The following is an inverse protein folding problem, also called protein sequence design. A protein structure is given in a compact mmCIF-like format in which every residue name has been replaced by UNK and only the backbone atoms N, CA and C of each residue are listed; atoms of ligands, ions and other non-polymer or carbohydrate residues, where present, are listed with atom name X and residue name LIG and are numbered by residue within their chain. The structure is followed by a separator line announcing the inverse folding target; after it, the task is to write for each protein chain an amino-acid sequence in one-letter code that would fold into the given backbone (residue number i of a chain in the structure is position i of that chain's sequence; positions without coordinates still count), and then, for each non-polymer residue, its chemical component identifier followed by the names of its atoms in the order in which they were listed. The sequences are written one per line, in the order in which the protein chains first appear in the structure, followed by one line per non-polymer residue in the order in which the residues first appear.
data_IF_240805866929
#
_entry.id   IF_240805866929
#
_cell.length_a   1.000
_cell.length_b   1.000
_cell.length_c   1.000
_cell.angle_alpha   90.00
_cell.angle_beta   90.00
_cell.angle_gamma   90.00
#
_symmetry.space_group_name_H-M   'P 1'
#
loop_
_entity.id
_entity.type
_entity.pdbx_description
1 polymer ?
#
# COMPACT_ATOMS: atom_id res chain seq x y z
N UNK A 1 -3.75 -2.21 -19.93
CA UNK A 1 -3.91 -3.07 -18.88
C UNK A 1 -3.69 -2.33 -17.67
N UNK A 2 -4.32 -2.01 -16.94
CA UNK A 2 -4.20 -1.23 -15.61
C UNK A 2 -5.70 -1.25 -14.59
N UNK A 3 -5.25 -1.70 -13.16
CA UNK A 3 -6.42 -2.07 -12.53
C UNK A 3 -7.01 -3.96 -12.22
N UNK A 4 -6.95 -4.43 -12.84
CA UNK A 4 -7.15 -5.72 -12.73
C UNK A 4 -6.68 -6.78 -12.05
N UNK A 5 -5.43 -6.70 -11.32
CA UNK A 5 -4.49 -7.10 -10.43
C UNK A 5 -4.16 -7.11 -9.28
N UNK A 6 -5.46 -6.72 -8.22
CA UNK A 6 -5.57 -6.61 -7.18
C UNK A 6 -4.56 -7.74 -6.12
N UNK A 7 -3.84 -8.34 -6.62
CA UNK A 7 -2.62 -9.25 -5.95
C UNK A 7 -1.71 -9.24 -6.43
N UNK A 8 -0.84 -8.39 -7.46
CA UNK A 8 0.38 -8.22 -7.81
C UNK A 8 0.60 -6.59 -6.54
N UNK A 9 2.14 -6.69 -5.85
CA UNK A 9 2.48 -5.87 -6.14
C UNK A 9 3.75 -5.11 -6.76
N UNK A 10 2.94 -3.85 -7.73
CA UNK A 10 3.60 -2.76 -8.29
C UNK A 10 5.15 -2.89 -8.20
N UNK A 11 5.40 -3.11 -7.00
CA UNK A 11 6.84 -3.27 -7.09
C UNK A 11 7.55 -3.14 -5.66
N UNK A 12 8.53 -4.33 -4.67
CA UNK A 12 9.10 -4.51 -3.93
C UNK A 12 10.28 -3.59 -3.69
N UNK A 13 10.95 -3.42 -2.79
CA UNK A 13 12.03 -2.92 -2.59
C UNK A 13 12.71 -2.61 -1.36
N UNK A 14 13.68 -2.96 -1.02
CA UNK A 14 14.67 -2.13 0.30
C UNK A 14 14.97 -0.99 0.12
N UNK A 15 14.42 -0.22 1.40
CA UNK A 15 14.45 1.27 1.60
C UNK A 15 16.08 1.16 1.92
N UNK A 16 17.01 1.74 1.60
CA UNK A 16 19.02 1.53 1.80
C UNK A 16 18.88 2.59 2.67
N UNK A 17 18.15 3.37 2.99
CA UNK A 17 18.68 4.67 4.38
C UNK A 17 17.75 3.93 5.51
N UNK A 18 16.90 3.60 5.88
CA UNK A 18 16.39 3.29 6.72
C UNK A 18 16.57 1.26 6.98
N UNK A 19 16.50 0.71 5.96
CA UNK A 19 16.85 -0.80 5.64
C UNK A 19 15.20 -1.35 5.90
N UNK A 20 13.97 -0.46 5.59
CA UNK A 20 12.56 -0.89 5.92
C UNK A 20 12.67 -1.85 4.48
N UNK A 21 11.95 -2.96 4.45
CA UNK A 21 11.07 -3.47 3.12
C UNK A 21 10.08 -2.64 3.11
N UNK A 22 9.91 -1.95 1.39
CA UNK A 22 9.35 -1.02 1.19
C UNK A 22 8.44 -2.27 -0.12
N UNK A 23 6.80 -1.91 0.19
CA UNK A 23 5.58 -2.64 -0.75
C UNK A 23 5.37 -1.50 -1.38
N UNK A 24 5.36 -1.36 -2.64
CA UNK A 24 4.66 0.02 -3.10
C UNK A 24 3.49 -0.59 -4.01
N UNK A 25 2.54 0.37 -4.07
CA UNK A 25 1.45 0.27 -4.47
C UNK A 25 1.25 1.46 -5.39
N UNK A 26 0.92 1.52 -6.66
CA UNK A 26 0.04 2.11 -7.89
C UNK A 26 -1.23 2.48 -7.35
N UNK A 27 -1.58 3.71 -7.06
CA UNK A 27 -3.14 4.40 -7.46
C UNK A 27 -3.25 5.30 -8.42
N UNK A 28 -3.84 4.97 -9.40
CA UNK A 28 -3.91 5.77 -10.78
C UNK A 28 -5.14 6.40 -11.18
N UNK A 29 -6.31 5.84 -9.74
CA UNK A 29 -7.47 6.68 -10.00
C UNK A 29 -7.64 7.89 -9.62
N UNK A 30 -8.60 8.75 -10.29
CA UNK A 30 -8.47 9.98 -9.86
C UNK A 30 -10.06 9.70 -8.29
N UNK A 31 -9.82 11.13 -7.61
CA UNK A 31 -10.86 10.85 -6.66
C UNK A 31 -11.59 11.67 -6.97
N UNK A 32 -13.02 11.23 -7.42
CA UNK A 32 -14.02 11.90 -8.10
C UNK A 32 -14.90 12.70 -7.22
N UNK A 33 -15.19 12.25 -5.49
CA UNK A 33 -16.19 12.17 -5.11
C UNK A 33 -17.35 11.39 -5.04
N UNK A 34 -17.18 9.73 -5.82
CA UNK A 34 -18.21 8.57 -5.66
C UNK A 34 -17.10 7.78 -6.07
N UNK A 35 -16.19 7.63 -5.04
CA UNK A 35 -15.41 6.46 -5.43
C UNK A 35 -15.38 5.39 -4.31
N UNK A 36 -16.19 4.90 -4.11
CA UNK A 36 -16.88 3.72 -3.12
C UNK A 36 -16.34 2.29 -3.51
N UNK A 37 -16.31 2.52 -5.10
CA UNK A 37 -15.69 1.30 -5.91
C UNK A 37 -13.94 1.43 -5.43
N UNK A 38 -13.72 2.15 -6.05
CA UNK A 38 -11.92 2.78 -5.76
C UNK A 38 -11.56 2.72 -4.57
N UNK A 39 -12.40 2.84 -3.47
CA UNK A 39 -12.04 2.95 -1.96
C UNK A 39 -12.07 1.10 -1.87
N UNK A 40 -12.99 0.17 -2.09
CA UNK A 40 -13.50 -1.15 -1.93
C UNK A 40 -12.23 -1.65 -2.95
N UNK A 41 -11.51 -0.99 -3.50
CA UNK A 41 -10.61 -1.86 -4.71
C UNK A 41 -9.22 -1.73 -3.52
N UNK A 42 -8.89 -0.18 -3.03
CA UNK A 42 -7.77 -0.20 -2.29
C UNK A 42 -7.87 -0.83 -0.71
N UNK A 43 -8.89 -1.35 -0.34
CA UNK A 43 -8.83 -2.17 1.33
C UNK A 43 -8.22 -3.51 0.84
N UNK A 44 -9.37 -4.10 -0.89
CA UNK A 44 -9.12 -5.55 -0.77
C UNK A 44 -7.86 -5.52 -0.73
N UNK A 45 -6.83 -4.57 -1.98
CA UNK A 45 -5.48 -4.72 -1.80
C UNK A 45 -4.70 -4.39 -0.45
N UNK A 46 -5.00 -3.64 0.11
CA UNK A 46 -3.80 -3.21 1.01
C UNK A 46 -4.36 -5.07 2.39
N UNK A 47 -5.58 -5.46 2.43
CA UNK A 47 -6.17 -6.84 3.07
C UNK A 47 -5.62 -7.74 2.54
N UNK A 48 -5.21 -7.89 1.34
CA UNK A 48 -4.29 -9.02 0.53
C UNK A 48 -2.99 -8.66 1.00
N UNK A 49 -2.34 -7.70 1.13
CA UNK A 49 -0.64 -7.30 1.62
C UNK A 49 -0.93 -7.75 2.92
N UNK A 50 -1.99 -7.44 3.65
CA UNK A 50 -1.42 -7.81 4.84
C UNK A 50 -1.68 -9.32 5.25
N UNK A 51 -2.21 -9.87 4.52
CA UNK A 51 -2.83 -11.53 5.04
C UNK A 51 -0.91 -12.09 4.11
N UNK A 52 -0.07 -11.04 3.32
CA UNK A 52 0.78 -12.00 2.57
C UNK A 52 1.39 -11.60 4.15
N UNK A 53 2.09 -10.11 4.51
CA UNK A 53 2.88 -10.44 6.02
C UNK A 53 2.44 -11.03 7.17
N UNK A 54 0.95 -11.76 7.08
CA UNK A 54 0.89 -12.04 8.70
C UNK A 54 1.16 -13.90 8.21
N UNK A 55 0.96 -13.95 7.14
CA UNK A 55 0.81 -15.57 6.72
C UNK A 55 2.45 -15.61 6.64
N UNK A 56 2.99 -15.05 6.25
CA UNK A 56 4.85 -14.87 6.08
C UNK A 56 5.41 -15.55 4.71
N UNK A 57 4.59 -15.81 4.03
CA UNK A 57 4.77 -15.69 2.40
C UNK A 57 5.64 -14.88 1.86
N UNK A 58 5.45 -13.62 2.07
CA UNK A 58 6.03 -12.48 2.01
C UNK A 58 7.73 -12.99 2.06
N UNK A 59 7.95 -13.44 2.96
CA UNK A 59 9.62 -13.79 3.47
C UNK A 59 9.99 -15.05 2.66
N UNK A 60 8.68 -15.91 1.93
CA UNK A 60 9.34 -17.12 1.01
C UNK A 60 10.16 -16.34 0.16
N UNK A 61 9.35 -15.31 -0.89
CA UNK A 61 9.68 -14.70 -1.84
C UNK A 61 10.65 -13.66 -1.95
N UNK A 62 10.82 -13.17 -0.93
CA UNK A 62 11.45 -12.01 -0.16
C UNK A 62 12.07 -12.56 1.20
N UNK A 63 13.44 -13.56 1.13
CA UNK A 63 14.42 -13.80 2.31
C UNK A 63 14.15 -12.81 3.69
N UNK A 64 15.14 -11.20 2.32
CA UNK A 64 15.81 -10.30 3.11
C UNK A 64 15.14 -9.88 3.99
N UNK A 65 13.90 -9.98 3.63
CA UNK A 65 12.59 -9.32 4.60
C UNK A 65 12.45 -9.99 5.56
N UNK A 66 12.90 -10.66 6.29
CA UNK A 66 12.46 -11.40 7.45
C UNK A 66 12.48 -10.90 8.79
N UNK A 67 13.60 -9.61 8.64
CA UNK A 67 14.13 -8.96 10.06
C UNK A 67 13.98 -7.78 9.48
N UNK A 68 12.85 -7.39 8.36
CA UNK A 68 12.87 -5.88 8.47
C UNK A 68 11.53 -5.04 8.48
N UNK A 69 11.39 -4.11 8.97
CA UNK A 69 9.56 -3.61 9.17
C UNK A 69 9.51 -3.34 7.69
N UNK A 70 8.29 -3.61 7.65
CA UNK A 70 7.41 -3.57 6.32
C UNK A 70 6.42 -2.05 6.50
N UNK A 71 7.05 -1.37 5.61
CA UNK A 71 6.21 -0.27 4.87
C UNK A 71 5.47 -0.61 3.67
N UNK A 72 4.53 -0.57 3.60
CA UNK A 72 3.29 -0.10 2.63
C UNK A 72 3.11 1.60 2.31
N UNK A 73 3.77 1.59 1.31
CA UNK A 73 3.79 3.13 0.10
C UNK A 73 3.04 3.43 -0.41
N UNK A 74 1.69 4.01 -0.61
CA UNK A 74 0.68 3.70 -1.62
C UNK A 74 1.32 5.31 -2.63
N UNK A 75 1.30 5.05 -3.62
CA UNK A 75 1.75 6.00 -5.05
C UNK A 75 0.68 6.56 -5.01
N UNK A 76 -0.13 7.52 -5.32
CA UNK A 76 -1.33 7.83 -6.04
C UNK A 76 -0.80 9.41 -7.33
N UNK A 77 -1.58 8.90 -8.36
CA UNK A 77 -1.38 9.39 -9.37
C UNK A 77 -2.10 11.26 -9.42
N UNK A 78 -3.26 11.35 -8.58
CA UNK A 78 -3.52 12.21 -8.29
C UNK A 78 -3.92 13.03 -6.80
N UNK A 79 -4.07 14.29 -6.17
CA UNK A 79 -4.38 14.69 -5.20
C UNK A 79 -5.31 13.48 -4.50
N UNK A 80 -5.83 13.43 -2.84
CA UNK A 80 -6.63 12.92 -2.42
C UNK A 80 -8.05 13.64 -2.06
N UNK A 81 -8.96 13.31 -2.03
CA UNK A 81 -9.88 14.18 -1.58
C UNK A 81 -10.36 13.84 -0.02
N UNK A 82 -11.27 14.67 0.60
CA UNK A 82 -12.09 14.47 2.12
C UNK A 82 -12.15 13.10 2.01
N UNK A 83 -12.62 12.74 1.68
CA UNK A 83 -13.31 11.01 1.64
C UNK A 83 -12.11 9.98 1.58
N UNK A 84 -11.12 10.29 0.92
CA UNK A 84 -9.84 9.03 0.73
C UNK A 84 -8.96 9.51 2.23
N UNK A 85 -8.88 10.81 2.46
CA UNK A 85 -7.67 11.23 3.88
C UNK A 85 -8.84 10.69 4.83
N UNK A 86 -9.74 10.39 5.10
CA UNK A 86 -10.62 9.65 6.15
C UNK A 86 -10.66 8.11 5.98
N UNK A 87 -9.94 7.95 5.11
CA UNK A 87 -10.12 6.02 4.64
C UNK A 87 -8.45 5.89 4.65
N UNK A 88 -7.24 6.70 4.40
CA UNK A 88 -6.24 6.17 4.89
C UNK A 88 -6.03 6.37 6.39
N UNK A 89 -6.69 7.41 6.93
CA UNK A 89 -6.50 7.34 8.40
C UNK A 89 -6.87 6.25 8.88
N UNK A 90 -8.28 6.09 8.60
CA UNK A 90 -8.32 4.84 9.57
C UNK A 90 -7.81 3.49 9.06
N UNK A 91 -7.11 3.19 7.76
CA UNK A 91 -6.67 2.19 7.37
C UNK A 91 -5.07 1.99 8.13
N UNK A 92 -4.81 3.16 8.21
CA UNK A 92 -3.19 3.30 8.61
C UNK A 92 -3.15 2.68 10.11
N UNK A 93 -4.24 2.84 11.16
CA UNK A 93 -4.74 2.55 12.17
C UNK A 93 -4.72 0.70 12.60
N UNK A 94 -5.50 0.66 11.53
CA UNK A 94 -4.91 -1.33 11.13
C UNK A 94 -4.12 -1.77 10.89
N UNK A 95 -3.54 -1.16 9.78
CA UNK A 95 -2.18 -1.68 9.24
C UNK A 95 -1.01 -1.35 10.61
N UNK A 96 -1.04 -0.20 10.94
CA UNK A 96 -0.01 0.09 12.16
C UNK A 96 -0.26 -0.84 13.49
N UNK A 97 -1.07 -1.72 13.88
CA UNK A 97 -1.89 -2.17 14.66
C UNK A 97 -1.30 -3.97 13.85
N UNK A 98 -1.36 -4.30 12.95
CA UNK A 98 -0.59 -5.22 12.37
C UNK A 98 0.89 -5.21 12.71
N UNK A 99 1.40 -4.29 13.14
CA UNK A 99 2.91 -3.72 13.03
C UNK A 99 3.72 -3.56 11.65
N UNK A 100 2.95 -2.86 10.68
CA UNK A 100 2.77 -2.35 9.37
C UNK A 100 2.94 -1.06 9.26
N UNK A 101 3.91 -0.48 8.20
CA UNK A 101 3.71 0.94 8.68
C UNK A 101 2.60 1.31 7.36
N UNK A 102 1.81 2.01 7.12
CA UNK A 102 1.67 2.60 5.85
C UNK A 102 1.95 4.09 5.72
N UNK A 103 1.90 4.23 4.64
CA UNK A 103 2.10 5.50 4.00
C UNK A 103 1.29 5.97 2.32
N UNK A 104 1.34 6.99 2.24
CA UNK A 104 0.94 7.55 0.90
C UNK A 104 1.52 9.15 0.58
N UNK A 105 1.68 8.99 -1.03
CA UNK A 105 2.26 10.05 -1.27
C UNK A 105 1.72 10.25 -2.83
N UNK A 106 1.66 11.70 -3.06
CA UNK A 106 0.71 12.21 -4.33
C UNK A 106 2.40 12.01 -5.29
N UNK A 107 2.68 11.62 -6.45
CA UNK A 107 3.78 11.32 -7.44
C UNK A 107 3.64 12.50 -8.59
N UNK A 108 4.65 13.51 -7.89
CA UNK A 108 5.02 14.62 -8.44
C UNK A 108 5.92 14.38 -9.47
N UNK A 109 5.63 13.72 -10.85
CA UNK A 109 6.70 13.91 -11.97
C UNK A 109 7.22 15.35 -12.15
N UNK A 110 8.61 15.48 -11.51
CA UNK A 110 9.24 16.87 -12.05
C UNK A 110 9.44 17.03 -13.35
#
# INVERSE_FOLDING_TARGET
MSVDQTSVVDAIGVDKVTGDLVLTISDHLEWTGNDNEHLLLLQEKLNTYLGFVEGGEIFKTYPDAKDRAVLIDVVCKFPLNQEAENFYGHVTSIVEGAGIKLQHRTFNAA
#
